data_IF_392704855420
#
_entry.id   IF_392704855420
#
_cell.length_a   1.000
_cell.length_b   1.000
_cell.length_c   1.000
_cell.angle_alpha   90.00
_cell.angle_beta   90.00
_cell.angle_gamma   90.00
#
_symmetry.space_group_name_H-M   'P 1'
#
loop_
_entity.id
_entity.type
_entity.pdbx_description
1 polymer ?
#
# COMPACT_ATOMS: atom_id res chain seq x y z
N UNK A 1 -6.92 24.31 -15.64
CA UNK A 1 -7.03 24.23 -14.55
C UNK A 1 -5.98 22.67 -13.85
N UNK A 2 -4.98 22.65 -14.34
CA UNK A 2 -4.08 21.59 -13.66
C UNK A 2 -2.96 22.45 -12.55
N UNK A 3 -2.40 23.65 -12.85
CA UNK A 3 -1.70 24.69 -12.09
C UNK A 3 -2.02 25.13 -10.96
N UNK A 4 -3.12 24.93 -10.21
CA UNK A 4 -3.16 25.93 -8.89
C UNK A 4 -2.94 24.99 -7.87
N UNK A 5 -2.84 23.62 -7.89
CA UNK A 5 -2.56 22.83 -6.51
C UNK A 5 -1.01 22.15 -6.74
N UNK A 6 -0.81 21.16 -8.06
CA UNK A 6 -0.31 20.51 -8.30
C UNK A 6 1.54 21.30 -8.41
N UNK A 7 2.42 20.42 -7.75
CA UNK A 7 3.66 20.82 -8.04
C UNK A 7 3.99 20.65 -9.33
N UNK A 8 4.03 19.12 -9.87
CA UNK A 8 4.47 18.94 -11.27
C UNK A 8 3.42 19.11 -12.60
N UNK A 9 4.08 19.80 -13.34
CA UNK A 9 3.72 19.75 -14.50
C UNK A 9 3.05 19.18 -15.73
N UNK A 10 4.37 17.48 -15.72
CA UNK A 10 3.46 16.26 -16.26
C UNK A 10 3.99 15.51 -15.48
N UNK A 11 2.88 14.09 -16.34
CA UNK A 11 3.35 12.32 -15.93
C UNK A 11 4.78 12.23 -15.25
N UNK A 12 5.78 12.39 -15.97
CA UNK A 12 6.86 12.16 -16.07
C UNK A 12 8.16 13.58 -15.06
N UNK A 13 7.18 14.73 -14.96
CA UNK A 13 8.05 15.37 -14.08
C UNK A 13 7.88 14.93 -12.79
N UNK A 14 6.47 14.44 -12.00
CA UNK A 14 5.93 14.01 -11.03
C UNK A 14 6.74 12.89 -11.03
N UNK A 15 6.87 11.42 -11.48
CA UNK A 15 7.97 10.79 -11.39
C UNK A 15 8.86 11.26 -11.58
N UNK A 16 9.82 11.48 -11.80
CA UNK A 16 11.79 12.48 -11.54
C UNK A 16 11.50 12.62 -10.09
N UNK A 17 10.41 13.75 -10.12
CA UNK A 17 10.44 14.58 -8.63
C UNK A 17 9.81 13.51 -7.18
N UNK A 18 9.44 12.49 -8.13
CA UNK A 18 9.21 11.56 -6.60
C UNK A 18 10.74 10.58 -6.62
N UNK A 19 11.06 10.30 -7.81
CA UNK A 19 12.31 9.46 -7.99
C UNK A 19 13.51 10.01 -6.52
N UNK A 20 13.90 10.81 -7.37
CA UNK A 20 14.44 12.44 -6.42
C UNK A 20 13.98 12.38 -4.72
N UNK A 21 12.81 12.03 -4.70
CA UNK A 21 12.48 12.39 -3.33
C UNK A 21 12.73 11.30 -2.57
N UNK A 22 13.05 9.81 -2.88
CA UNK A 22 12.56 8.33 -2.66
C UNK A 22 14.35 7.87 -2.70
N UNK A 23 14.98 8.49 -3.20
CA UNK A 23 16.30 8.11 -3.88
C UNK A 23 17.61 7.80 -2.38
N UNK A 24 17.17 9.07 -1.69
CA UNK A 24 18.04 9.01 -0.62
C UNK A 24 16.82 8.40 1.17
N UNK A 25 15.74 7.42 0.48
CA UNK A 25 15.07 7.28 1.79
C UNK A 25 15.27 5.59 1.85
N UNK A 26 15.69 5.50 3.32
CA UNK A 26 15.48 3.63 3.40
C UNK A 26 14.37 2.88 3.18
N UNK A 27 14.28 1.98 2.12
CA UNK A 27 12.84 0.91 2.30
C UNK A 27 12.36 0.74 3.67
N UNK A 28 10.97 0.90 3.50
CA UNK A 28 10.25 0.30 5.10
C UNK A 28 9.09 -0.42 4.11
N UNK A 29 8.56 -1.81 4.75
CA UNK A 29 7.78 -2.21 4.08
C UNK A 29 6.35 -1.66 4.56
N UNK A 30 6.36 -0.94 6.35
CA UNK A 30 5.37 -0.70 6.84
C UNK A 30 5.58 0.86 5.87
N UNK A 31 6.58 1.87 6.98
CA UNK A 31 6.52 3.33 6.57
C UNK A 31 6.98 4.07 5.05
N UNK A 32 7.60 3.32 4.24
CA UNK A 32 8.25 3.80 3.04
C UNK A 32 8.50 2.83 2.01
N UNK A 33 7.67 2.36 1.67
CA UNK A 33 6.98 1.42 0.40
C UNK A 33 6.56 1.71 -1.06
N UNK A 34 6.55 0.87 -1.74
CA UNK A 34 6.18 1.16 -3.20
C UNK A 34 4.70 2.23 -3.22
N UNK A 35 3.88 2.11 -2.19
CA UNK A 35 2.52 2.60 -1.97
C UNK A 35 2.83 3.87 -1.55
N UNK A 36 3.73 4.39 -0.66
CA UNK A 36 4.51 5.50 -0.05
C UNK A 36 4.51 6.71 -1.64
N UNK A 37 5.76 6.02 -2.21
CA UNK A 37 5.92 6.14 -3.61
C UNK A 37 4.76 7.14 -4.63
N UNK A 38 4.19 6.13 -4.82
CA UNK A 38 2.50 6.16 -5.63
C UNK A 38 1.57 7.68 -5.04
N UNK A 39 1.73 7.16 -3.57
CA UNK A 39 0.98 8.52 -3.03
C UNK A 39 1.96 9.64 -3.23
N UNK A 40 3.04 9.92 -2.86
CA UNK A 40 3.96 11.24 -3.70
C UNK A 40 3.48 11.91 -4.84
N UNK A 41 3.87 10.72 -5.80
CA UNK A 41 3.31 11.00 -7.05
C UNK A 41 2.09 11.44 -7.39
N UNK A 42 1.09 11.07 -7.12
CA UNK A 42 -0.06 11.21 -7.05
C UNK A 42 -0.83 12.63 -6.57
N UNK A 43 0.37 13.03 -5.46
CA UNK A 43 0.55 14.24 -4.51
C UNK A 43 0.54 15.29 -5.50
N UNK A 44 2.07 14.90 -6.12
CA UNK A 44 2.59 16.36 -6.87
C UNK A 44 1.82 16.61 -7.93
N UNK A 45 0.86 15.54 -8.85
CA UNK A 45 -0.37 15.68 -10.01
C UNK A 45 -1.76 16.74 -9.32
N UNK A 46 -1.78 16.80 -8.17
CA UNK A 46 -3.30 16.80 -7.05
C UNK A 46 -4.22 15.99 -8.08
N UNK A 47 -3.93 14.54 -8.22
CA UNK A 47 -4.94 13.31 -8.96
C UNK A 47 -6.09 13.52 -8.05
N UNK A 48 -7.31 14.02 -9.07
CA UNK A 48 -8.43 13.76 -9.04
C UNK A 48 -8.94 15.09 -7.74
N UNK A 49 -7.81 16.54 -8.03
CA UNK A 49 -8.03 17.25 -7.12
C UNK A 49 -7.73 17.18 -5.49
N UNK A 50 -6.88 16.22 -5.32
CA UNK A 50 -6.69 15.99 -3.73
C UNK A 50 -4.79 15.76 -3.71
N UNK A 51 -4.76 16.11 -2.77
CA UNK A 51 -3.08 16.22 -2.01
C UNK A 51 -2.98 15.47 -1.11
N UNK A 52 -4.15 14.99 -0.67
CA UNK A 52 -3.94 14.21 0.86
C UNK A 52 -3.69 12.54 0.35
N UNK A 53 -3.15 11.86 -0.82
CA UNK A 53 -2.94 10.68 -0.82
C UNK A 53 -1.76 10.00 -0.18
N UNK A 54 -2.18 9.12 0.96
CA UNK A 54 -1.20 8.52 1.49
C UNK A 54 -1.43 7.00 1.11
N UNK A 55 0.11 6.01 1.45
CA UNK A 55 -0.19 4.77 1.23
C UNK A 55 -0.94 3.68 1.38
N UNK A 56 -1.84 3.93 2.19
CA UNK A 56 -3.46 3.06 3.10
C UNK A 56 -4.38 3.92 2.02
N UNK A 57 -4.39 4.47 1.43
CA UNK A 57 -5.40 5.08 0.56
C UNK A 57 -5.10 5.08 -1.12
N UNK A 58 -3.62 4.24 -1.45
CA UNK A 58 -3.62 3.93 -2.69
C UNK A 58 -3.39 2.13 -2.30
N UNK A 59 -3.61 1.70 -1.39
CA UNK A 59 -3.41 0.37 -1.17
C UNK A 59 -4.76 -0.22 -1.24
N UNK A 60 -5.90 0.92 -0.25
CA UNK A 60 -7.55 0.78 -0.41
C UNK A 60 -7.72 0.40 -2.25
N UNK A 61 -7.32 1.73 -2.63
CA UNK A 61 -7.25 1.98 -4.31
C UNK A 61 -7.33 0.68 -4.65
N UNK A 62 -6.19 0.26 -5.13
CA UNK A 62 -5.52 -1.03 -5.73
C UNK A 62 -6.53 -2.33 -5.16
N UNK A 63 -6.83 -2.64 -3.91
CA UNK A 63 -7.91 -3.73 -3.49
C UNK A 63 -8.80 -3.38 -4.47
N UNK A 64 -9.52 -2.19 -3.62
CA UNK A 64 -11.26 -2.08 -4.42
C UNK A 64 -11.11 -2.20 -6.36
N UNK A 65 -10.18 -1.28 -6.92
CA UNK A 65 -10.09 -1.65 -7.96
C UNK A 65 -9.25 -1.72 -9.02
N UNK A 66 -8.63 -2.07 -8.46
CA UNK A 66 -7.06 -3.12 -9.28
C UNK A 66 -7.61 -4.46 -10.07
N UNK A 67 -7.32 -4.59 -11.17
CA UNK A 67 -7.49 -5.59 -12.10
C UNK A 67 -6.41 -6.34 -12.10
N UNK A 68 -7.09 -7.97 -12.44
CA UNK A 68 -5.95 -8.94 -12.60
C UNK A 68 -5.68 -9.09 -14.30
N UNK A 69 -4.37 -9.30 -14.19
CA UNK A 69 -3.58 -8.79 -15.47
C UNK A 69 -4.08 -10.05 -16.28
N UNK A 70 -4.29 -11.56 -15.89
CA UNK A 70 -4.80 -12.85 -16.35
C UNK A 70 -5.21 -13.83 -15.38
N UNK A 71 -5.85 -14.67 -15.76
CA UNK A 71 -6.30 -15.58 -15.23
C UNK A 71 -5.13 -16.81 -14.08
N UNK A 72 -4.12 -16.61 -15.43
CA UNK A 72 -2.24 -17.67 -15.05
C UNK A 72 -2.18 -17.00 -13.57
N UNK A 73 -2.24 -15.18 -13.88
CA UNK A 73 -1.66 -14.43 -12.52
C UNK A 73 -2.83 -14.61 -10.98
N UNK A 74 -3.96 -15.22 -11.78
CA UNK A 74 -4.79 -15.47 -10.18
C UNK A 74 -4.28 -16.57 -8.99
N UNK A 75 -4.08 -17.24 -10.33
CA UNK A 75 -3.35 -18.98 -9.95
C UNK A 75 -2.35 -18.57 -9.19
N UNK A 76 -1.25 -18.20 -9.83
CA UNK A 76 0.16 -18.04 -9.36
C UNK A 76 0.42 -16.86 -8.20
N UNK A 77 -0.65 -15.98 -7.56
CA UNK A 77 -0.84 -15.31 -6.95
C UNK A 77 -1.68 -16.24 -5.86
N UNK A 78 -2.58 -16.39 -5.74
CA UNK A 78 -3.67 -17.56 -5.02
C UNK A 78 -2.78 -18.67 -4.15
N UNK A 79 -2.39 -19.97 -5.23
CA UNK A 79 -2.17 -20.96 -4.82
C UNK A 79 -1.23 -21.07 -3.82
N UNK A 80 -0.50 -20.45 -3.97
CA UNK A 80 0.81 -20.78 -2.37
C UNK A 80 0.57 -20.83 -1.43
N UNK A 81 -0.57 -19.49 -1.26
CA UNK A 81 -1.41 -18.93 0.01
C UNK A 81 -2.58 -19.91 0.62
N UNK A 82 -3.27 -20.20 -0.71
CA UNK A 82 -4.23 -21.33 -0.37
C UNK A 82 -3.53 -22.74 -0.39
N UNK A 83 -2.72 -23.27 -0.09
CA UNK A 83 -2.06 -24.46 -0.36
C UNK A 83 -1.43 -24.53 1.51
N UNK A 84 -0.97 -23.25 1.68
CA UNK A 84 -0.50 -23.24 3.27
C UNK A 84 -1.69 -22.96 4.22
N UNK A 85 -2.90 -22.60 3.20
CA UNK A 85 -3.97 -22.36 4.60
C UNK A 85 -4.80 -23.90 4.67
N UNK A 86 -4.86 -24.52 3.58
CA UNK A 86 -5.30 -26.03 3.76
C UNK A 86 -4.53 -26.93 4.58
N UNK A 87 -2.93 -27.23 4.42
CA UNK A 87 -2.22 -27.47 4.99
C UNK A 87 -2.44 -27.59 6.92
N UNK A 88 -2.79 -25.73 7.23
CA UNK A 88 -2.35 -25.65 8.51
C UNK A 88 -4.13 -25.81 8.89
N UNK A 89 -5.00 -25.67 7.85
CA UNK A 89 -6.63 -26.43 8.70
C UNK A 89 -6.66 -28.21 8.99
N UNK A 90 -5.96 -28.44 8.25
CA UNK A 90 -5.57 -29.83 8.02
C UNK A 90 -5.25 -30.30 9.31
N UNK A 91 -3.57 -29.83 9.66
CA UNK A 91 -3.28 -30.02 11.16
C UNK A 91 -3.83 -29.81 12.35
N UNK A 92 -4.18 -28.11 12.06
CA UNK A 92 -4.79 -27.53 13.73
C UNK A 92 -6.35 -27.46 13.81
N UNK A 93 -6.47 -27.36 12.35
CA UNK A 93 -8.33 -27.43 12.41
C UNK A 93 -8.44 -25.30 12.70
N UNK A 94 -9.76 -25.61 12.93
CA UNK A 94 -10.43 -23.86 12.96
C UNK A 94 -9.23 -23.35 13.72
N UNK A 95 -8.79 -23.57 14.73
CA UNK A 95 -7.83 -22.78 15.58
C UNK A 95 -6.79 -21.98 15.12
N UNK A 96 -6.44 -22.85 13.78
CA UNK A 96 -5.26 -22.19 12.87
C UNK A 96 -6.14 -20.85 11.87
N UNK A 97 -7.21 -20.90 11.77
CA UNK A 97 -7.96 -19.72 10.95
C UNK A 97 -8.06 -18.58 11.73
N UNK A 98 -8.36 -18.62 13.42
CA UNK A 98 -8.73 -18.28 14.29
C UNK A 98 -6.76 -17.47 14.74
N UNK A 99 -5.95 -17.93 14.89
CA UNK A 99 -5.01 -17.54 15.21
C UNK A 99 -4.19 -16.63 13.79
N UNK A 100 -4.33 -16.93 12.90
CA UNK A 100 -4.30 -16.26 11.79
C UNK A 100 -5.19 -15.02 11.54
N UNK A 101 -5.95 -14.71 11.15
CA UNK A 101 -7.25 -13.49 11.38
C UNK A 101 -6.41 -12.80 12.69
N UNK A 102 -6.82 -13.07 14.17
CA UNK A 102 -6.81 -12.64 14.77
C UNK A 102 -4.98 -12.13 14.68
N UNK A 103 -3.91 -12.57 14.40
CA UNK A 103 -2.86 -12.30 14.58
C UNK A 103 -2.31 -11.20 13.11
N UNK A 104 -3.36 -11.25 11.62
CA UNK A 104 -3.65 -10.48 11.26
C UNK A 104 -4.01 -9.18 11.16
N UNK A 105 -5.06 -8.97 12.40
CA UNK A 105 -5.76 -7.93 12.65
C UNK A 105 -4.97 -7.12 14.03
N UNK A 106 -4.17 -7.86 14.78
CA UNK A 106 -3.39 -7.34 15.30
C UNK A 106 -2.17 -6.54 14.47
N UNK A 107 -1.77 -6.99 13.46
CA UNK A 107 -0.74 -6.28 12.61
C UNK A 107 -1.40 -5.32 11.78
N UNK A 108 -2.37 -5.37 11.51
CA UNK A 108 -2.99 -4.22 10.71
C UNK A 108 -3.55 -3.32 11.67
N UNK A 109 -3.96 -3.33 12.57
CA UNK A 109 -4.21 -2.76 13.40
C UNK A 109 -3.05 -1.81 14.08
N UNK A 110 -1.93 -2.53 14.27
CA UNK A 110 -0.88 -1.63 14.52
C UNK A 110 0.06 -0.85 13.58
N UNK A 111 -0.67 -1.72 12.23
CA UNK A 111 0.00 -0.92 10.86
C UNK A 111 -0.64 0.26 10.97
N UNK A 112 -1.86 0.60 11.11
CA UNK A 112 -2.34 1.61 10.42
C UNK A 112 -2.59 2.77 11.81
N UNK A 113 -2.39 1.89 13.38
CA UNK A 113 -1.93 2.69 14.40
C UNK A 113 -0.33 3.61 14.22
N UNK A 114 0.55 3.18 13.64
CA UNK A 114 1.69 3.43 13.34
C UNK A 114 1.79 4.18 12.42
N UNK A 115 1.05 4.12 11.57
CA UNK A 115 0.93 5.38 9.99
C UNK A 115 0.02 6.31 10.25
N UNK A 116 -1.13 6.26 11.23
CA UNK A 116 -1.56 7.47 11.23
C UNK A 116 -1.32 8.28 12.74
N UNK A 117 -0.57 7.61 13.19
CA UNK A 117 -0.60 8.47 15.12
C UNK A 117 0.89 8.85 15.17
N UNK A 118 1.81 8.04 14.02
CA UNK A 118 3.38 8.21 14.61
C UNK A 118 3.66 9.23 13.18
N UNK A 119 3.31 9.32 11.90
CA UNK A 119 3.58 10.32 11.01
C UNK A 119 3.07 11.60 11.26
N UNK A 120 1.77 11.93 12.11
CA UNK A 120 1.43 13.12 12.73
C UNK A 120 2.37 13.32 13.84
N UNK A 121 2.95 12.65 14.25
CA UNK A 121 4.04 13.56 15.42
C UNK A 121 5.39 13.05 14.70
N UNK A 122 5.97 12.86 13.70
CA UNK A 122 6.84 12.96 12.89
C UNK A 122 7.07 14.20 11.59
N UNK A 123 5.97 14.78 11.46
CA UNK A 123 5.35 15.77 10.74
C UNK A 123 5.75 17.11 11.71
N UNK A 124 5.99 16.64 12.90
CA UNK A 124 6.21 18.28 13.42
C UNK A 124 7.32 18.71 13.67
#
# INVERSE_FOLDING_TARGET
MHSEFGTAVTWDDALWSSVRHFDHKTYNIFTSNCYSFVANCLNRLCYRGSMSWNMINVAALVLFKGHWVDIKSIFRSLVPFSVVLCLGVLSVGWLFLIGLFSFSILLIGWFLLGSYCIKDLLDC
#
